data_IF_167183742603
#
_entry.id   IF_167183742603
#
_cell.length_a   1.000
_cell.length_b   1.000
_cell.length_c   1.000
_cell.angle_alpha   90.00
_cell.angle_beta   90.00
_cell.angle_gamma   90.00
#
_symmetry.space_group_name_H-M   'P 1'
#
loop_
_entity.id
_entity.type
_entity.pdbx_description
1 polymer ?
#
# COMPACT_ATOMS: atom_id res chain seq x y z
N UNK A 1 18.21 11.27 -38.64
CA UNK A 1 18.06 12.31 -39.44
C UNK A 1 17.97 13.18 -37.71
N UNK A 2 19.22 14.08 -38.02
CA UNK A 2 19.21 14.49 -37.14
C UNK A 2 18.55 16.31 -36.90
N UNK A 3 18.03 16.19 -35.99
CA UNK A 3 16.95 17.67 -35.98
C UNK A 3 17.83 18.44 -35.02
N UNK A 4 18.69 19.13 -35.71
CA UNK A 4 19.15 20.57 -34.76
C UNK A 4 18.50 21.69 -34.40
N UNK A 5 17.73 21.46 -33.83
CA UNK A 5 17.20 22.44 -33.02
C UNK A 5 17.48 23.64 -31.92
N UNK A 6 18.18 24.91 -31.89
CA UNK A 6 19.18 25.58 -31.35
C UNK A 6 18.94 25.56 -29.86
N UNK A 7 18.44 25.00 -29.28
CA UNK A 7 17.88 24.68 -28.34
C UNK A 7 17.57 23.11 -27.97
N UNK A 8 18.27 22.85 -26.98
CA UNK A 8 18.21 21.27 -26.95
C UNK A 8 18.33 20.14 -27.89
N UNK A 9 19.62 19.43 -27.72
CA UNK A 9 19.66 17.79 -28.23
C UNK A 9 19.02 17.07 -27.54
N UNK A 10 18.10 16.83 -28.11
CA UNK A 10 16.92 15.46 -28.04
C UNK A 10 17.81 14.37 -28.13
N UNK A 11 18.90 13.45 -27.53
CA UNK A 11 19.53 12.28 -28.06
C UNK A 11 18.39 11.19 -27.42
N UNK A 12 17.47 10.96 -28.37
CA UNK A 12 16.57 9.63 -28.02
C UNK A 12 17.82 8.50 -28.53
N UNK A 13 18.02 7.80 -27.61
CA UNK A 13 18.85 6.57 -28.12
C UNK A 13 18.18 5.26 -28.44
N UNK A 14 17.37 5.63 -28.81
CA UNK A 14 16.07 4.16 -28.75
C UNK A 14 15.31 4.24 -27.54
N UNK A 15 13.71 4.27 -28.32
CA UNK A 15 12.26 4.31 -27.25
C UNK A 15 12.49 2.53 -27.11
N UNK A 16 13.07 2.39 -25.49
CA UNK A 16 13.25 1.15 -25.28
C UNK A 16 11.80 0.67 -24.66
N UNK A 17 10.78 1.55 -23.94
CA UNK A 17 9.37 1.06 -23.57
C UNK A 17 9.10 2.77 -23.86
N UNK A 18 7.44 2.59 -24.18
CA UNK A 18 6.54 3.41 -24.17
C UNK A 18 6.35 3.93 -22.07
N UNK A 19 6.67 4.89 -22.02
CA UNK A 19 6.87 5.05 -21.08
C UNK A 19 5.55 5.87 -20.65
N UNK A 20 5.00 6.64 -19.97
CA UNK A 20 3.89 7.40 -19.25
C UNK A 20 3.88 7.75 -18.30
N UNK A 21 3.57 9.18 -18.23
CA UNK A 21 3.02 10.18 -16.72
C UNK A 21 1.49 9.04 -16.29
N UNK A 22 1.65 8.79 -15.26
CA UNK A 22 0.58 8.31 -14.30
C UNK A 22 0.14 9.40 -13.14
N UNK A 23 -0.88 10.06 -13.08
CA UNK A 23 -1.52 10.64 -11.94
C UNK A 23 -2.63 9.60 -11.09
N UNK A 24 -2.31 9.60 -9.89
CA UNK A 24 -2.69 8.78 -9.22
C UNK A 24 -3.29 9.72 -8.19
N UNK A 25 -4.69 9.57 -7.92
CA UNK A 25 -5.16 10.59 -6.44
C UNK A 25 -6.00 9.49 -5.54
N UNK A 26 -5.87 10.13 -4.59
CA UNK A 26 -6.83 9.84 -3.00
C UNK A 26 -7.28 10.45 -2.40
N UNK A 27 -8.68 10.42 -2.61
CA UNK A 27 -9.93 11.43 -2.28
C UNK A 27 -9.92 11.08 -0.42
N UNK A 28 -9.13 11.98 0.45
CA UNK A 28 -9.41 12.06 1.48
C UNK A 28 -8.67 10.59 2.15
N UNK A 29 -7.49 10.01 2.02
CA UNK A 29 -7.22 8.58 2.91
C UNK A 29 -7.54 8.89 4.37
N UNK A 30 -7.65 7.96 4.90
CA UNK A 30 -7.73 7.37 6.77
C UNK A 30 -6.53 7.91 6.57
N UNK A 31 -6.44 8.59 7.99
CA UNK A 31 -5.05 8.21 9.13
C UNK A 31 -4.80 7.11 9.06
N UNK A 32 -3.75 6.29 9.49
CA UNK A 32 -2.60 5.21 10.08
C UNK A 32 -3.93 4.68 11.12
N UNK A 33 -4.05 3.39 11.25
CA UNK A 33 -4.82 2.97 12.69
C UNK A 33 -4.16 1.55 12.89
N UNK A 34 -3.62 1.28 14.12
CA UNK A 34 -3.58 -0.32 14.21
C UNK A 34 -4.57 -1.39 14.40
N UNK A 35 -5.59 -0.69 15.00
CA UNK A 35 -6.58 -1.64 14.29
C UNK A 35 -7.92 -1.63 13.00
N UNK A 36 -7.60 -0.55 12.09
CA UNK A 36 -7.75 0.07 10.86
C UNK A 36 -8.74 -1.08 10.06
N UNK A 37 -7.81 -2.73 10.36
CA UNK A 37 -8.63 -3.69 9.45
C UNK A 37 -9.53 -5.36 10.50
N UNK A 38 -8.73 -4.94 11.51
CA UNK A 38 -9.29 -6.20 12.37
C UNK A 38 -8.63 -5.61 14.39
N UNK A 39 -10.05 -5.44 14.72
CA UNK A 39 -9.90 -4.75 16.04
C UNK A 39 -9.04 -5.85 16.97
N UNK A 40 -8.34 -5.69 18.15
CA UNK A 40 -8.15 -6.42 19.11
C UNK A 40 -8.51 -7.52 19.32
N UNK A 41 -8.12 -8.56 18.76
CA UNK A 41 -8.81 -10.21 18.52
C UNK A 41 -7.92 -10.96 19.77
N UNK A 42 -8.71 -11.25 20.48
CA UNK A 42 -8.01 -12.43 21.92
C UNK A 42 -7.14 -13.89 20.99
N UNK A 43 -6.19 -14.28 21.39
CA UNK A 43 -5.30 -15.46 20.87
C UNK A 43 -5.85 -16.77 21.86
N UNK A 44 -6.10 -17.64 20.71
CA UNK A 44 -6.32 -18.60 21.57
C UNK A 44 -5.43 -19.73 21.33
N UNK A 45 -5.51 -21.04 21.86
CA UNK A 45 -4.22 -22.48 22.10
C UNK A 45 -4.14 -23.10 20.51
N UNK A 46 -5.55 -22.57 19.71
CA UNK A 46 -5.80 -22.86 18.07
C UNK A 46 -5.35 -21.67 17.35
N UNK A 47 -4.80 -22.26 15.86
CA UNK A 47 -4.76 -21.20 15.07
C UNK A 47 -6.46 -20.55 14.31
N UNK A 48 -6.53 -19.14 14.53
CA UNK A 48 -7.82 -18.67 14.22
C UNK A 48 -8.01 -18.23 12.76
N UNK A 49 -8.76 -18.80 12.12
CA UNK A 49 -8.98 -17.93 10.72
C UNK A 49 -10.23 -17.35 10.68
N UNK A 50 -10.17 -15.95 10.83
CA UNK A 50 -11.18 -14.69 11.44
C UNK A 50 -11.52 -14.61 9.28
N UNK A 51 -12.72 -14.66 9.42
CA UNK A 51 -13.57 -13.90 8.40
C UNK A 51 -14.49 -13.14 8.05
N UNK A 52 -15.01 -12.47 9.37
CA UNK A 52 -16.14 -11.97 9.76
C UNK A 52 -15.19 -10.76 10.49
N UNK A 53 -16.02 -9.64 10.81
CA UNK A 53 -15.66 -8.46 11.58
C UNK A 53 -14.27 -7.42 10.82
N UNK A 54 -13.91 -8.02 9.31
CA UNK A 54 -12.89 -7.12 8.63
C UNK A 54 -13.47 -5.61 8.40
N UNK A 55 -12.84 -5.06 8.32
CA UNK A 55 -12.92 -3.99 7.70
C UNK A 55 -11.99 -3.80 6.65
N UNK A 56 -12.42 -3.37 5.18
CA UNK A 56 -11.01 -3.25 4.21
C UNK A 56 -10.51 -1.94 4.33
N UNK A 57 -9.55 -1.73 4.02
CA UNK A 57 -9.07 -0.70 4.06
C UNK A 57 -9.94 0.46 2.83
N UNK A 58 -9.89 1.73 2.84
CA UNK A 58 -10.23 2.92 2.29
C UNK A 58 -10.09 3.04 0.98
N UNK A 59 -8.32 2.67 0.84
CA UNK A 59 -7.52 2.66 -0.58
C UNK A 59 -7.20 1.54 -0.44
N UNK A 60 -6.02 0.47 -1.59
CA UNK A 60 -4.92 -0.46 -1.32
C UNK A 60 -3.80 0.52 -0.59
N UNK A 61 -3.79 -0.72 0.56
CA UNK A 61 -2.49 0.24 1.45
C UNK A 61 -1.92 -0.90 2.21
N UNK A 62 -0.53 -0.80 2.51
CA UNK A 62 0.39 -1.85 3.95
C UNK A 62 -0.53 -1.85 4.83
N UNK A 63 -0.47 -3.13 5.00
CA UNK A 63 -0.75 -3.16 6.23
C UNK A 63 0.02 -3.58 7.66
N UNK A 64 -0.31 -3.75 8.64
CA UNK A 64 0.34 -3.92 9.91
C UNK A 64 -0.18 -4.69 10.99
N UNK A 65 0.74 -5.60 11.91
CA UNK A 65 0.09 -6.40 12.83
C UNK A 65 0.83 -5.93 14.13
N UNK A 66 0.03 -6.19 15.21
CA UNK A 66 0.67 -5.27 16.83
C UNK A 66 -0.20 -6.82 17.71
N UNK A 67 1.02 -6.89 18.53
CA UNK A 67 0.53 -8.13 19.57
C UNK A 67 -0.01 -6.84 20.81
N UNK A 68 -0.96 -7.70 21.78
CA UNK A 68 -1.50 -7.00 23.08
C UNK A 68 -0.17 -6.98 23.79
N UNK A 69 0.96 -7.98 23.78
CA UNK A 69 2.18 -7.71 25.08
C UNK A 69 3.73 -8.11 23.94
N UNK A 70 4.57 -7.84 24.83
CA UNK A 70 5.82 -7.95 24.53
C UNK A 70 6.50 -9.24 24.47
N UNK A 71 5.08 -10.56 24.81
CA UNK A 71 5.73 -11.93 24.53
C UNK A 71 5.10 -12.41 22.97
N UNK A 72 4.19 -11.32 22.46
CA UNK A 72 3.01 -12.33 21.57
C UNK A 72 4.10 -12.30 20.67
N UNK A 73 4.09 -13.14 19.63
CA UNK A 73 5.24 -13.63 18.60
C UNK A 73 4.23 -14.88 17.48
N UNK A 74 5.04 -14.85 16.94
CA UNK A 74 4.15 -16.17 15.34
C UNK A 74 4.35 -14.82 14.44
N UNK A 75 3.63 -15.70 13.13
CA UNK A 75 2.80 -15.26 11.63
C UNK A 75 1.26 -15.14 12.04
N UNK A 76 0.92 -13.76 11.30
CA UNK A 76 0.30 -13.39 10.84
C UNK A 76 -0.22 -13.56 9.21
N UNK A 77 -0.95 -14.36 8.83
CA UNK A 77 -1.07 -14.67 7.18
C UNK A 77 -2.29 -13.61 7.11
N UNK A 78 -2.15 -12.79 5.75
CA UNK A 78 -3.63 -11.93 5.78
C UNK A 78 -3.34 -11.98 4.01
N UNK A 79 -4.76 -12.49 3.73
CA UNK A 79 -5.38 -12.98 2.29
C UNK A 79 -6.41 -12.65 1.56
N UNK A 80 -6.27 -11.55 0.52
CA UNK A 80 -6.97 -10.80 0.02
C UNK A 80 -7.03 -10.73 -1.31
N UNK A 81 -7.16 -9.21 -1.79
CA UNK A 81 -7.01 -9.06 -3.11
C UNK A 81 -6.11 -7.58 -3.01
N UNK A 82 -5.27 -7.30 -4.37
CA UNK A 82 -4.47 -6.46 -4.47
C UNK A 82 -5.75 -5.56 -5.42
N UNK A 83 -5.23 -4.51 -5.72
CA UNK A 83 -5.71 -2.60 -6.75
C UNK A 83 -6.32 -3.62 -7.64
N UNK A 84 -5.63 -4.69 -8.86
CA UNK A 84 -5.60 -5.51 -9.73
C UNK A 84 -6.84 -6.54 -9.82
N UNK A 85 -7.69 -6.61 -8.13
CA UNK A 85 -7.99 -7.58 -8.35
C UNK A 85 -7.81 -8.89 -7.97
N UNK A 86 -6.60 -9.53 -8.16
CA UNK A 86 -5.69 -10.43 -7.82
C UNK A 86 -5.25 -10.87 -6.69
N UNK A 87 -5.65 -12.09 -6.09
CA UNK A 87 -5.29 -13.14 -5.26
C UNK A 87 -4.11 -12.72 -4.50
N UNK A 88 -4.06 -12.46 -3.19
CA UNK A 88 -2.39 -12.02 -2.57
C UNK A 88 -2.15 -12.32 -1.51
N UNK A 89 -1.87 -13.12 -1.14
CA UNK A 89 -1.56 -13.40 0.71
C UNK A 89 -0.27 -12.20 1.23
N UNK A 90 0.34 -12.12 2.19
CA UNK A 90 0.98 -11.73 3.16
C UNK A 90 1.63 -12.58 4.32
N UNK A 91 1.97 -12.41 5.01
CA UNK A 91 2.74 -13.14 6.06
C UNK A 91 3.28 -12.07 6.70
N UNK A 92 3.29 -11.48 8.12
CA UNK A 92 3.79 -10.73 8.69
C UNK A 92 3.91 -11.31 10.27
N UNK A 93 5.56 -11.30 10.48
CA UNK A 93 5.81 -11.85 12.03
C UNK A 93 5.63 -10.65 13.09
N UNK A 94 4.82 -11.31 13.87
CA UNK A 94 4.96 -10.29 14.88
C UNK A 94 6.09 -10.04 16.01
N UNK A 95 6.36 -9.25 16.33
CA UNK A 95 7.37 -8.44 17.22
C UNK A 95 7.11 -8.12 18.58
N UNK A 96 5.88 -8.82 19.77
CA UNK A 96 5.66 -8.48 20.58
C UNK A 96 4.70 -7.15 20.55
N UNK A 97 4.62 -6.10 21.10
CA UNK A 97 3.82 -4.49 20.73
C UNK A 97 4.39 -3.35 19.83
N UNK A 98 5.35 -4.28 19.17
CA UNK A 98 6.27 -3.63 17.84
C UNK A 98 4.94 -3.74 16.55
N UNK A 99 4.43 -3.06 16.47
CA UNK A 99 3.56 -2.53 15.13
C UNK A 99 4.58 -2.80 13.59
N UNK A 100 4.42 -4.09 12.98
CA UNK A 100 5.21 -4.60 12.12
C UNK A 100 4.47 -4.54 10.64
N UNK A 101 5.38 -3.92 9.59
CA UNK A 101 4.62 -3.81 8.50
C UNK A 101 4.73 -4.66 7.55
N UNK A 102 3.57 -5.12 6.78
CA UNK A 102 3.90 -6.07 5.61
C UNK A 102 4.22 -5.36 4.85
N UNK A 103 4.69 -5.96 3.70
CA UNK A 103 4.87 -6.06 2.21
C UNK A 103 4.33 -5.67 1.22
N UNK A 104 2.51 -6.16 1.03
CA UNK A 104 1.79 -6.18 0.23
C UNK A 104 0.74 -5.03 0.44
N UNK A 105 0.38 -4.37 -0.29
CA UNK A 105 -0.45 -3.43 -0.34
C UNK A 105 -2.17 -4.25 -0.66
N UNK A 106 -3.27 -4.62 -0.09
CA UNK A 106 -4.25 -4.86 -0.20
C UNK A 106 -5.40 -3.71 -0.19
N UNK A 107 -6.12 -4.45 -1.48
CA UNK A 107 -7.72 -3.37 -1.58
C UNK A 107 -8.76 -4.08 -0.62
N UNK A 108 -8.84 -5.57 -0.72
CA UNK A 108 -9.33 -6.00 0.45
C UNK A 108 -8.99 -6.76 1.34
N UNK A 109 -9.13 -7.41 2.46
CA UNK A 109 -9.10 -8.32 2.93
C UNK A 109 -10.49 -9.53 3.49
N UNK A 110 -10.19 -10.91 2.79
CA UNK A 110 -10.86 -11.81 2.85
C UNK A 110 -10.60 -13.02 4.27
N UNK A 111 -9.72 -12.93 4.48
CA UNK A 111 -9.55 -13.77 5.64
C UNK A 111 -8.07 -13.37 6.19
N UNK A 112 -7.87 -12.97 8.08
CA UNK A 112 -6.35 -13.21 8.54
C UNK A 112 -6.47 -14.69 9.73
N UNK A 113 -5.20 -15.04 9.23
CA UNK A 113 -4.96 -16.29 10.08
C UNK A 113 -4.25 -15.86 11.12
N UNK A 114 -4.35 -15.97 12.38
CA UNK A 114 -3.87 -15.33 13.83
C UNK A 114 -3.12 -16.56 14.39
N UNK A 115 -1.88 -16.72 14.53
CA UNK A 115 -1.06 -17.36 15.69
C UNK A 115 -1.61 -17.91 16.71
N UNK A 116 -1.38 -19.22 17.63
CA UNK A 116 -1.82 -19.96 18.82
C UNK A 116 -1.08 -18.92 19.61
N UNK A 117 -1.77 -18.58 20.78
CA UNK A 117 -0.90 -18.12 22.21
C UNK A 117 -1.01 -19.59 22.86
N UNK A 118 -0.10 -19.59 24.66
CA UNK A 118 0.19 -20.54 25.27
C UNK A 118 -1.23 -20.52 26.14
N UNK A 119 -1.55 -19.24 26.32
CA UNK A 119 -2.79 -19.09 27.36
C UNK A 119 -3.98 -18.95 26.41
N UNK A 120 -5.01 -19.13 26.49
CA UNK A 120 -6.36 -18.46 25.72
C UNK A 120 -6.86 -17.44 26.17
N UNK A 121 -7.20 -16.45 25.90
CA UNK A 121 -7.56 -15.10 26.36
C UNK A 121 -7.09 -14.07 26.84
N UNK A 122 -5.92 -13.83 26.86
CA UNK A 122 -4.93 -13.04 27.85
C UNK A 122 -4.04 -12.32 26.80
N UNK A 123 -3.95 -12.59 25.46
CA UNK A 123 -3.30 -11.56 24.63
C UNK A 123 -4.19 -11.22 23.38
N UNK A 124 -3.79 -10.30 22.80
CA UNK A 124 -4.15 -9.86 21.89
C UNK A 124 -3.66 -9.88 20.27
N UNK A 125 -4.19 -9.67 19.27
CA UNK A 125 -3.31 -9.32 18.02
C UNK A 125 -4.77 -8.27 16.94
N UNK A 126 -4.08 -7.37 16.94
CA UNK A 126 -4.92 -6.35 15.49
C UNK A 126 -3.77 -6.58 14.68
N UNK A 127 -5.08 -5.71 13.82
CA UNK A 127 -4.38 -5.41 11.86
C UNK A 127 -4.77 -4.13 11.37
N UNK A 128 -3.74 -3.64 11.43
CA UNK A 128 -3.88 -2.16 11.08
C UNK A 128 -3.75 -1.77 9.56
N UNK A 129 -3.94 -0.34 9.46
CA UNK A 129 -3.51 0.32 8.01
C UNK A 129 -2.84 1.64 8.07
N UNK A 130 -1.35 1.38 7.28
CA UNK A 130 -0.53 2.60 7.43
C UNK A 130 -0.66 3.06 5.95
N UNK A 131 -0.06 4.72 6.36
CA UNK A 131 -0.01 5.68 5.56
C UNK A 131 1.25 5.29 4.25
N UNK A 132 0.90 4.05 3.86
CA UNK A 132 1.72 3.38 2.52
C UNK A 132 0.61 3.24 1.56
N UNK A 133 0.02 4.16 0.47
CA UNK A 133 -0.79 3.80 -0.48
C UNK A 133 -0.38 2.96 -2.01
N UNK A 134 -1.41 2.03 -2.08
CA UNK A 134 -1.04 1.20 -3.18
C UNK A 134 -1.07 1.73 -4.69
N UNK A 135 0.00 1.42 -5.52
CA UNK A 135 0.11 2.34 -6.85
C UNK A 135 -0.78 1.51 -8.24
N UNK A 136 -1.68 1.92 -8.66
CA UNK A 136 -2.40 1.33 -10.01
C UNK A 136 -1.50 0.40 -10.93
N UNK A 137 -0.13 0.96 -10.86
CA UNK A 137 0.92 0.73 -11.97
C UNK A 137 2.16 0.30 -10.84
N UNK A 138 3.12 -0.57 -12.00
CA UNK A 138 4.29 -0.94 -11.39
C UNK A 138 5.29 0.25 -12.53
N UNK A 139 5.93 1.36 -11.35
CA UNK A 139 6.16 2.03 -11.53
C UNK A 139 8.26 2.06 -12.17
N UNK A 140 8.46 2.91 -12.85
CA UNK A 140 9.70 2.69 -13.53
C UNK A 140 11.09 3.09 -12.83
N UNK A 141 10.75 4.24 -11.93
CA UNK A 141 11.52 4.41 -10.59
C UNK A 141 10.59 4.64 -9.16
N UNK A 142 11.34 5.12 -8.23
CA UNK A 142 11.14 4.88 -7.20
C UNK A 142 10.70 6.75 -6.92
N UNK A 143 10.89 7.53 -7.83
CA UNK A 143 10.32 9.09 -8.11
C UNK A 143 9.11 9.20 -8.22
N UNK A 144 8.80 9.99 -7.59
CA UNK A 144 7.51 11.02 -7.46
C UNK A 144 8.25 12.09 -8.40
N UNK A 145 7.25 12.94 -9.33
CA UNK A 145 7.71 14.03 -10.26
C UNK A 145 6.79 14.91 -9.75
N UNK A 146 5.30 14.89 -8.87
CA UNK A 146 5.20 15.90 -8.38
C UNK A 146 4.43 15.19 -7.65
N UNK A 147 4.10 15.53 -6.44
CA UNK A 147 3.01 15.40 -5.11
C UNK A 147 2.50 16.48 -4.74
N UNK A 148 0.73 16.50 -4.89
CA UNK A 148 -0.10 17.36 -4.40
C UNK A 148 -0.67 16.42 -2.56
N UNK A 149 -0.84 17.57 -2.04
CA UNK A 149 -1.40 17.28 -0.80
C UNK A 149 -1.99 18.70 -0.10
N UNK A 150 -3.40 18.35 -0.92
CA UNK A 150 -4.30 19.62 -0.59
C UNK A 150 -3.70 20.98 -0.90
N UNK A 151 -3.63 20.74 -2.16
CA UNK A 151 -3.05 22.21 -2.74
C UNK A 151 -1.96 23.16 -2.86
N UNK A 152 -0.73 21.72 -2.20
CA UNK A 152 0.75 22.50 -1.62
C UNK A 152 1.34 21.51 -2.42
N UNK A 153 2.15 22.02 -3.07
CA UNK A 153 3.51 21.24 -3.84
C UNK A 153 4.37 20.64 -2.70
N UNK A 154 4.41 19.36 -2.52
CA UNK A 154 5.33 19.46 -2.11
C UNK A 154 7.06 19.35 -2.05
N UNK A 155 7.78 19.69 -0.82
CA UNK A 155 9.05 20.20 -0.84
C UNK A 155 10.12 18.96 -0.43
N UNK A 156 9.18 18.03 0.18
CA UNK A 156 9.71 17.24 1.08
C UNK A 156 10.33 15.57 0.05
N UNK A 157 11.07 14.56 0.54
CA UNK A 157 11.31 13.25 -0.73
C UNK A 157 10.33 12.44 -0.01
N UNK A 158 8.99 12.58 -0.67
CA UNK A 158 7.98 11.31 -1.05
C UNK A 158 8.42 9.96 -1.98
N UNK A 159 8.72 9.06 -1.40
CA UNK A 159 9.57 7.86 -1.51
C UNK A 159 8.18 6.84 -2.69
N UNK A 160 8.70 6.20 -3.39
CA UNK A 160 7.92 5.30 -4.29
C UNK A 160 8.83 3.84 -3.89
N UNK A 161 7.99 3.03 -2.57
CA UNK A 161 8.33 2.00 -2.80
C UNK A 161 8.44 1.01 -4.57
N UNK A 162 9.46 0.81 -4.82
CA UNK A 162 9.30 -0.04 -6.25
C UNK A 162 9.46 -1.48 -6.44
N UNK A 163 8.58 -2.91 -6.62
CA UNK A 163 8.88 -4.13 -7.17
C UNK A 163 9.02 -3.67 -8.60
N UNK A 164 9.63 -4.85 -9.12
CA UNK A 164 9.54 -5.02 -10.69
C UNK A 164 8.41 -5.36 -11.70
N UNK A 165 7.88 -6.61 -10.32
CA UNK A 165 6.80 -7.53 -11.01
C UNK A 165 5.69 -7.78 -10.46
N UNK A 166 5.49 -7.06 -8.84
CA UNK A 166 4.38 -7.25 -8.08
C UNK A 166 3.86 -6.08 -7.79
N UNK A 167 2.54 -5.05 -8.20
CA UNK A 167 1.92 -4.26 -8.30
C UNK A 167 1.32 -3.90 -6.69
N UNK A 168 1.49 -5.02 -5.76
CA UNK A 168 0.76 -5.03 -4.46
C UNK A 168 2.03 -4.77 -4.08
N UNK A 169 3.50 -4.93 -4.30
CA UNK A 169 4.27 -4.29 -3.04
C UNK A 169 5.12 -2.74 -3.81
N UNK A 170 4.30 -1.91 -4.81
CA UNK A 170 4.40 -0.43 -5.24
C UNK A 170 3.56 -0.18 -4.54
N UNK A 171 4.20 0.74 -3.78
CA UNK A 171 3.47 1.56 -2.51
C UNK A 171 4.15 3.06 -2.71
N UNK A 172 3.12 4.45 -2.28
CA UNK A 172 3.81 5.98 -2.09
C UNK A 172 3.58 5.74 -0.81
N UNK A 173 5.12 6.59 -0.43
CA UNK A 173 4.59 6.96 0.99
C UNK A 173 5.04 8.32 1.06
N UNK A 174 3.55 9.09 1.46
CA UNK A 174 3.66 10.27 1.77
C UNK A 174 4.50 10.92 2.76
N UNK A 175 4.89 12.53 2.77
CA UNK A 175 5.85 13.13 3.44
C UNK A 175 5.01 13.35 4.70
N UNK A 176 3.67 13.71 4.22
CA UNK A 176 2.29 13.93 5.42
C UNK A 176 1.62 13.08 5.86
N UNK A 177 1.51 12.62 6.43
CA UNK A 177 0.41 11.56 6.93
C UNK A 177 -1.13 11.83 6.27
N UNK A 178 -1.82 10.21 5.90
CA UNK A 178 -3.14 10.61 5.93
C UNK A 178 -3.76 11.07 6.95
N UNK A 179 -4.75 11.91 7.03
CA UNK A 179 -5.47 12.78 7.87
C UNK A 179 -7.41 12.74 7.78
N UNK A 180 -7.66 11.97 6.93
CA UNK A 180 -9.46 11.81 5.97
C UNK A 180 -9.24 12.86 5.61
N UNK A 181 -8.51 14.12 5.59
CA UNK A 181 -9.17 15.53 5.25
C UNK A 181 -8.39 15.97 4.26
N UNK A 182 -7.82 15.92 3.64
CA UNK A 182 -7.14 16.44 2.63
C UNK A 182 -6.77 15.22 1.32
N UNK A 183 -6.65 15.38 0.28
CA UNK A 183 -6.91 14.78 -1.21
C UNK A 183 -4.71 14.48 -1.39
N UNK A 184 -4.57 13.33 -1.70
CA UNK A 184 -3.63 13.06 -1.85
C UNK A 184 -3.16 12.58 -3.39
N UNK A 185 -2.30 13.39 -4.05
CA UNK A 185 -2.07 12.97 -5.46
C UNK A 185 -0.70 12.76 -5.79
N UNK A 186 0.06 12.17 -6.48
CA UNK A 186 1.31 11.63 -6.97
C UNK A 186 1.08 11.96 -8.92
N UNK A 187 2.51 12.23 -9.23
CA UNK A 187 2.67 11.61 -10.68
C UNK A 187 3.53 10.82 -10.49
N UNK A 188 3.96 9.86 -10.99
CA UNK A 188 4.94 9.20 -11.40
C UNK A 188 4.92 7.98 -12.85
N UNK A 189 6.00 7.86 -13.01
CA UNK A 189 6.28 7.24 -14.48
C UNK A 189 5.94 5.72 -14.24
N UNK A 190 5.09 5.36 -15.45
CA UNK A 190 5.43 3.83 -15.53
C UNK A 190 5.43 3.76 -16.94
N UNK A 191 5.57 1.99 -17.36
CA UNK A 191 5.26 1.38 -18.57
C UNK A 191 3.87 0.89 -19.07
N UNK A 192 3.44 0.39 -17.81
CA UNK A 192 1.93 -0.07 -18.17
C UNK A 192 1.08 0.81 -17.63
N UNK A 193 0.12 0.83 -19.20
CA UNK A 193 -1.26 1.69 -19.92
C UNK A 193 -1.44 1.39 -17.96
N UNK A 194 -1.93 2.84 -17.34
CA UNK A 194 -3.59 2.56 -16.40
C UNK A 194 -4.33 1.52 -17.29
N UNK A 195 -4.86 0.22 -16.53
CA UNK A 195 -6.14 -0.14 -17.26
C UNK A 195 -7.20 1.21 -16.72
N UNK A 196 -7.96 1.05 -18.28
CA UNK A 196 -8.97 1.94 -18.06
C UNK A 196 -9.71 1.62 -17.36
N UNK A 197 -9.80 3.06 -16.37
CA UNK A 197 -10.72 3.18 -15.50
C UNK A 197 -12.04 3.48 -16.05
N UNK A 198 -12.82 2.11 -15.72
CA UNK A 198 -14.16 2.69 -16.44
C UNK A 198 -14.88 3.60 -16.00
N UNK A 199 -14.92 4.85 -16.87
CA UNK A 199 -15.54 6.09 -16.32
C UNK A 199 -14.84 7.19 -16.89
N UNK A 200 -15.01 7.51 -17.99
CA UNK A 200 -15.25 8.74 -19.16
C UNK A 200 -15.79 8.44 -20.39
N UNK A 201 -17.40 8.12 -19.87
CA UNK A 201 -18.64 8.49 -20.52
C UNK A 201 -18.89 9.61 -20.06
N UNK A 202 -18.37 10.85 -21.00
CA UNK A 202 -19.14 12.12 -22.17
C UNK A 202 -17.91 12.55 -22.65
#
# INVERSE_FOLDING_TARGET
MIIKQKYATFVVHKVLSKAYPVVQVWTAPDAPSATGVLAATLLTTAVQSVTTEITNPDFPRLLSVTGGDGNVTGNVTITGVNIRGEAITDIIALNGTDTVAGVKAFAAVSSISLPVYAVAGTETVSVGILDKLGLQSIPISTTVISEDSGNSADTGGAIITRDADEVEKCVYDPTTECDASAEKAIVYISTELPNKVGGYTS
#
